data_IF_708123384922
#
_entry.id   IF_708123384922
#
_cell.length_a   1.000
_cell.length_b   1.000
_cell.length_c   1.000
_cell.angle_alpha   90.00
_cell.angle_beta   90.00
_cell.angle_gamma   90.00
#
_symmetry.space_group_name_H-M   'P 1'
#
loop_
_entity.id
_entity.type
_entity.pdbx_description
1 polymer ?
#
# COMPACT_ATOMS: atom_id res chain seq x y z
N UNK A 1 46.36 -20.64 43.09
CA UNK A 1 44.64 -21.02 42.59
C UNK A 1 44.43 -19.79 41.14
N UNK A 2 44.76 -19.48 40.06
CA UNK A 2 43.80 -18.57 39.71
C UNK A 2 42.69 -18.78 38.93
N UNK A 3 41.44 -18.50 39.35
CA UNK A 3 39.80 -18.68 38.73
C UNK A 3 39.82 -17.95 37.26
N UNK A 4 40.05 -18.54 36.86
CA UNK A 4 39.35 -17.68 34.84
C UNK A 4 37.58 -17.98 35.05
N UNK A 5 37.24 -16.56 34.90
CA UNK A 5 36.10 -16.65 34.60
C UNK A 5 35.41 -16.32 33.24
N UNK A 6 35.61 -17.31 32.94
CA UNK A 6 35.02 -17.42 31.51
C UNK A 6 33.50 -16.37 31.52
N UNK A 7 34.00 -15.09 30.82
CA UNK A 7 32.52 -14.53 30.09
C UNK A 7 31.38 -14.61 29.08
N UNK A 8 30.32 -15.61 29.10
CA UNK A 8 30.11 -15.78 28.13
C UNK A 8 28.95 -14.67 27.40
N UNK A 9 29.57 -14.08 26.10
CA UNK A 9 29.03 -13.34 25.62
C UNK A 9 27.36 -13.64 24.88
N UNK A 10 26.51 -13.22 25.29
CA UNK A 10 25.29 -13.88 24.54
C UNK A 10 25.64 -12.61 23.58
N UNK A 11 25.62 -12.88 21.80
CA UNK A 11 24.91 -12.63 21.15
C UNK A 11 23.51 -12.12 20.70
N UNK A 12 23.15 -11.61 20.54
CA UNK A 12 21.45 -11.76 20.45
C UNK A 12 20.89 -11.45 19.34
N UNK A 13 21.32 -12.53 18.30
CA UNK A 13 20.47 -12.34 17.24
C UNK A 13 19.25 -11.54 17.18
N UNK A 14 19.09 -10.38 16.96
CA UNK A 14 18.01 -9.59 16.54
C UNK A 14 17.51 -10.10 14.70
N UNK A 15 16.22 -11.23 14.43
CA UNK A 15 16.19 -11.35 13.36
C UNK A 15 14.86 -9.91 13.00
N UNK A 16 15.61 -9.38 12.31
CA UNK A 16 14.69 -8.52 11.22
C UNK A 16 13.86 -9.05 11.21
N UNK A 17 12.20 -8.58 11.41
CA UNK A 17 11.36 -9.30 10.51
C UNK A 17 11.03 -8.40 9.09
N UNK A 18 10.50 -9.09 8.22
CA UNK A 18 10.36 -9.03 7.05
C UNK A 18 9.49 -7.48 7.10
N UNK A 19 9.72 -6.51 6.63
CA UNK A 19 8.42 -5.50 6.92
C UNK A 19 7.52 -6.00 5.74
N UNK A 20 6.21 -6.46 6.46
CA UNK A 20 5.40 -6.93 5.78
C UNK A 20 4.77 -5.65 4.71
N UNK A 21 4.66 -6.19 3.81
CA UNK A 21 3.87 -4.98 2.96
C UNK A 21 2.37 -4.38 3.21
N UNK A 22 2.64 -3.78 4.01
CA UNK A 22 1.05 -3.70 4.65
C UNK A 22 0.45 -2.24 4.00
N UNK A 23 -0.64 -2.62 3.26
CA UNK A 23 -2.00 -1.14 3.14
C UNK A 23 -1.98 -0.92 4.26
N UNK A 24 -1.69 0.68 4.24
CA UNK A 24 -2.56 1.50 5.17
C UNK A 24 -3.33 2.55 4.70
N UNK A 25 -4.75 2.00 4.91
CA UNK A 25 -6.00 2.53 3.60
C UNK A 25 -5.94 4.16 4.31
N UNK A 26 -5.81 4.93 2.81
CA UNK A 26 -6.32 6.30 3.06
C UNK A 26 -4.61 6.91 3.56
N UNK A 27 -3.70 6.42 3.67
CA UNK A 27 -2.48 6.87 4.04
C UNK A 27 -0.90 6.40 2.92
N UNK A 28 -1.75 5.37 2.65
CA UNK A 28 0.15 4.54 1.85
C UNK A 28 -0.28 2.96 1.73
N UNK A 29 1.11 2.65 0.96
CA UNK A 29 1.74 1.09 0.83
C UNK A 29 2.97 1.21 0.60
N UNK A 30 3.44 -0.18 0.82
CA UNK A 30 4.73 -0.61 0.18
C UNK A 30 5.92 0.73 0.97
N UNK A 31 5.50 1.11 2.52
CA UNK A 31 6.79 2.16 3.02
C UNK A 31 6.35 3.96 2.18
N UNK A 32 5.74 3.62 1.39
CA UNK A 32 5.09 4.91 0.62
C UNK A 32 4.05 5.44 1.20
N UNK A 33 3.98 7.13 1.33
CA UNK A 33 2.98 7.57 1.77
C UNK A 33 2.53 8.41 0.94
N UNK A 34 1.10 8.97 1.11
CA UNK A 34 0.70 10.14 0.25
C UNK A 34 1.25 11.23 0.14
N UNK A 35 1.65 12.33 -0.39
CA UNK A 35 2.47 13.66 0.15
C UNK A 35 4.07 13.17 0.25
N UNK A 36 4.77 12.57 -0.21
CA UNK A 36 5.88 11.89 -0.38
C UNK A 36 6.90 12.82 -1.93
N UNK A 37 7.59 13.30 -1.56
CA UNK A 37 8.61 13.83 -2.98
C UNK A 37 8.97 12.57 -3.57
N UNK A 38 9.35 12.84 -4.88
CA UNK A 38 9.74 11.43 -5.87
C UNK A 38 11.22 11.11 -5.37
N UNK A 39 12.09 11.90 -4.25
CA UNK A 39 13.44 11.52 -3.99
C UNK A 39 13.47 10.51 -2.59
N UNK A 40 11.87 10.90 -1.88
CA UNK A 40 11.95 10.38 -0.79
C UNK A 40 11.07 8.79 -1.43
N UNK A 41 9.95 8.45 -2.44
CA UNK A 41 9.47 7.41 -2.74
C UNK A 41 10.79 6.96 -3.54
N UNK A 42 11.49 6.81 -4.20
CA UNK A 42 12.48 6.58 -4.58
C UNK A 42 13.71 5.84 -3.40
N UNK A 43 14.07 6.59 -2.42
CA UNK A 43 14.91 6.03 -1.25
C UNK A 43 14.00 4.83 -0.48
N UNK A 44 12.97 4.69 -1.01
CA UNK A 44 11.89 3.78 0.26
C UNK A 44 11.43 2.45 -0.81
N UNK A 45 11.65 3.14 -2.25
CA UNK A 45 11.23 1.77 -3.53
C UNK A 45 12.59 1.48 -4.24
N UNK A 46 13.57 2.15 -4.07
CA UNK A 46 14.48 1.78 -5.02
C UNK A 46 14.28 2.31 -6.45
N UNK A 47 14.94 2.49 -7.13
CA UNK A 47 15.07 2.79 -8.69
C UNK A 47 13.56 2.57 -9.47
N UNK A 48 13.06 3.66 -10.05
CA UNK A 48 11.92 2.64 -10.74
C UNK A 48 11.93 2.15 -11.82
N UNK A 49 11.86 1.16 -12.25
CA UNK A 49 11.44 -0.05 -13.40
C UNK A 49 11.29 0.78 -14.65
N UNK A 50 10.43 1.78 -14.86
CA UNK A 50 9.77 2.28 -15.71
C UNK A 50 9.46 3.32 -15.36
N UNK A 51 8.51 4.62 -16.27
CA UNK A 51 7.91 6.02 -16.05
C UNK A 51 6.98 5.87 -17.19
N UNK A 52 6.05 7.22 -16.95
CA UNK A 52 4.94 7.50 -17.93
C UNK A 52 4.10 7.96 -17.39
N UNK A 53 3.27 9.05 -18.23
CA UNK A 53 1.97 9.25 -17.22
C UNK A 53 1.95 10.13 -16.06
N UNK A 54 3.09 10.69 -15.77
CA UNK A 54 3.13 11.27 -14.42
C UNK A 54 3.05 10.28 -13.34
N UNK A 55 3.35 8.90 -13.77
CA UNK A 55 3.60 7.93 -12.83
C UNK A 55 5.72 7.51 -12.92
N UNK A 56 5.79 6.79 -11.42
CA UNK A 56 7.25 5.84 -11.19
C UNK A 56 6.41 4.41 -11.18
N UNK A 57 7.03 3.58 -11.69
CA UNK A 57 6.72 2.02 -11.72
C UNK A 57 7.98 1.42 -11.11
N UNK A 58 7.58 0.88 -10.12
CA UNK A 58 8.25 -0.24 -9.60
C UNK A 58 8.10 -1.66 -8.85
N UNK A 59 8.28 -2.84 -8.45
CA UNK A 59 7.98 -4.05 -8.95
C UNK A 59 7.27 -4.39 -8.25
N UNK A 60 6.34 -3.92 -7.00
CA UNK A 60 5.11 -4.11 -6.15
C UNK A 60 4.10 -3.12 -6.55
N UNK A 61 4.22 -1.98 -6.87
CA UNK A 61 3.25 -0.54 -7.33
C UNK A 61 3.68 0.29 -7.97
N UNK A 62 2.83 1.38 -8.72
CA UNK A 62 2.94 2.85 -9.21
C UNK A 62 2.81 3.43 -8.36
N UNK A 63 3.71 4.91 -8.78
CA UNK A 63 3.18 6.32 -7.82
C UNK A 63 2.66 7.38 -8.91
N UNK A 64 1.70 7.92 -8.81
CA UNK A 64 1.58 8.81 -9.76
C UNK A 64 1.87 10.06 -8.68
N UNK A 65 2.01 11.39 -9.37
CA UNK A 65 2.41 12.64 -9.01
C UNK A 65 1.65 13.91 -9.48
N UNK A 66 1.17 15.21 -8.56
CA UNK A 66 1.04 16.06 -8.94
C UNK A 66 1.81 17.19 -8.07
N UNK A 67 2.18 18.13 -8.71
CA UNK A 67 3.34 19.17 -8.27
C UNK A 67 4.33 18.56 -7.08
N UNK A 68 5.26 17.54 -8.34
CA UNK A 68 6.05 16.61 -7.54
C UNK A 68 5.77 16.18 -6.11
N UNK A 69 4.70 16.08 -5.94
CA UNK A 69 4.27 15.42 -4.51
C UNK A 69 3.47 13.55 -5.05
N UNK A 70 2.98 12.50 -4.38
CA UNK A 70 2.80 11.44 -4.50
C UNK A 70 1.60 11.92 -4.03
N UNK A 71 0.34 11.38 -5.16
CA UNK A 71 -1.13 11.83 -5.22
C UNK A 71 -2.02 10.03 -5.49
N UNK A 72 -1.28 9.15 -5.63
CA UNK A 72 -1.53 8.05 -6.29
C UNK A 72 -0.41 6.50 -5.70
N UNK A 73 -1.00 6.05 -5.06
CA UNK A 73 -0.44 4.59 -4.79
C UNK A 73 -1.49 3.88 -5.27
N UNK A 74 -0.93 2.40 -6.13
CA UNK A 74 -1.61 0.92 -6.51
C UNK A 74 -0.70 0.15 -6.83
N UNK A 75 -1.22 -1.24 -6.73
CA UNK A 75 -0.90 -2.26 -6.46
C UNK A 75 -1.91 -2.79 -7.03
N UNK A 76 -1.56 -4.06 -8.33
CA UNK A 76 -2.06 -5.14 -8.70
C UNK A 76 -1.73 -6.71 -7.95
N UNK A 77 -0.71 -6.44 -6.69
CA UNK A 77 0.03 -7.42 -6.56
C UNK A 77 -0.42 -7.59 -5.41
N UNK A 78 -0.91 -9.74 -4.70
CA UNK A 78 -1.12 -10.19 -3.90
C UNK A 78 -0.57 -10.00 -2.76
N UNK A 79 0.71 -9.71 -2.79
CA UNK A 79 1.91 -9.32 -1.48
C UNK A 79 1.80 -8.28 -0.71
N UNK A 80 0.61 -7.22 -1.07
CA UNK A 80 0.33 -6.01 -0.77
C UNK A 80 -1.17 -6.61 0.08
N UNK A 81 -1.30 -6.31 1.14
CA UNK A 81 -2.40 -6.51 2.16
C UNK A 81 -2.42 -5.44 3.18
N UNK A 82 -4.00 -5.11 3.57
CA UNK A 82 -4.34 -4.85 4.94
C UNK A 82 -3.80 -5.47 6.04
N UNK A 83 -4.20 -4.37 7.32
CA UNK A 83 -4.05 -5.50 9.14
C UNK A 83 -4.79 -5.94 8.99
N UNK A 84 -6.19 -6.43 8.13
CA UNK A 84 -6.72 -6.89 8.16
C UNK A 84 -7.06 -8.59 6.85
N UNK A 85 -5.94 -8.09 6.37
CA UNK A 85 -5.53 -9.10 5.62
C UNK A 85 -6.20 -9.05 4.36
N UNK A 86 -7.27 -7.99 3.83
CA UNK A 86 -7.38 -7.06 2.71
C UNK A 86 -6.34 -7.65 1.72
N UNK A 87 -6.11 -7.86 0.34
CA UNK A 87 -5.37 -7.68 -0.65
C UNK A 87 -5.85 -7.72 -2.36
N UNK A 88 -5.45 -7.16 -2.84
CA UNK A 88 -5.79 -8.94 -4.50
C UNK A 88 -5.86 -10.13 -4.24
N UNK A 89 -7.06 -9.97 -5.17
CA UNK A 89 -7.97 -11.94 -4.93
C UNK A 89 -8.66 -11.51 -3.62
N UNK A 90 -8.42 -10.83 -2.26
CA UNK A 90 -9.84 -10.74 -1.60
C UNK A 90 -11.33 -10.86 -2.16
N UNK A 91 -12.28 -11.22 -2.05
CA UNK A 91 -13.78 -11.36 -2.03
C UNK A 91 -13.88 -10.11 -1.77
N UNK A 92 -15.32 -9.82 -2.29
CA UNK A 92 -16.29 -8.24 -1.74
C UNK A 92 -16.91 -8.30 -0.50
N UNK A 93 -16.99 -9.34 -0.26
CA UNK A 93 -17.62 -9.38 1.30
C UNK A 93 -16.40 -9.92 2.53
N UNK A 94 -15.48 -9.89 2.04
CA UNK A 94 -14.25 -9.56 2.67
C UNK A 94 -13.65 -8.20 3.41
N UNK A 95 -13.59 -7.53 2.09
CA UNK A 95 -13.52 -5.84 1.98
C UNK A 95 -14.90 -5.35 3.21
N UNK A 96 -16.24 -5.93 2.75
CA UNK A 96 -16.71 -5.40 3.52
C UNK A 96 -16.95 -5.78 4.67
N UNK A 97 -16.36 -6.63 5.39
CA UNK A 97 -16.21 -7.03 6.67
C UNK A 97 -14.81 -6.80 7.45
N UNK A 98 -13.95 -6.48 6.87
CA UNK A 98 -12.76 -5.83 7.01
C UNK A 98 -12.98 -4.00 7.01
N UNK A 99 -14.53 -3.53 6.30
CA UNK A 99 -13.74 -2.02 6.24
C UNK A 99 -15.67 -1.91 6.12
N UNK A 100 -16.48 -1.76 7.06
CA UNK A 100 -17.99 -1.78 7.38
C UNK A 100 -18.53 -0.38 6.69
N UNK A 101 -18.01 0.42 6.43
CA UNK A 101 -18.74 1.62 6.23
C UNK A 101 -17.77 1.98 4.58
N UNK A 102 -17.02 0.63 4.06
CA UNK A 102 -16.88 0.86 2.33
C UNK A 102 -18.38 1.32 1.51
N UNK A 103 -18.25 1.48 0.42
CA UNK A 103 -19.47 1.92 -0.74
C UNK A 103 -18.79 1.25 -1.82
N UNK A 104 -19.73 0.37 -2.34
CA UNK A 104 -19.58 -0.22 -3.32
C UNK A 104 -20.19 0.09 -4.58
N UNK A 105 -19.90 0.01 -5.84
CA UNK A 105 -20.87 0.54 -6.77
C UNK A 105 -20.06 0.19 -8.42
N UNK A 106 -21.41 -0.36 -8.96
CA UNK A 106 -20.63 -0.10 -10.38
C UNK A 106 -19.88 0.66 -11.34
N UNK A 107 -18.80 0.39 -11.88
CA UNK A 107 -17.57 1.10 -12.63
C UNK A 107 -17.26 -0.09 -13.96
N UNK A 108 -18.07 0.73 -15.23
CA UNK A 108 -17.30 0.13 -16.36
C UNK A 108 -17.13 -1.30 -16.59
N UNK A 109 -18.29 -1.96 -16.10
CA UNK A 109 -17.95 -3.44 -16.23
C UNK A 109 -17.18 -4.07 -14.85
N UNK A 110 -16.70 -3.21 -13.91
CA UNK A 110 -16.14 -3.19 -13.14
C UNK A 110 -17.04 -3.27 -11.58
N UNK A 111 -16.62 -3.54 -10.48
CA UNK A 111 -17.44 -2.77 -9.40
C UNK A 111 -16.35 -1.91 -8.38
N UNK A 112 -16.28 -1.10 -7.93
CA UNK A 112 -15.51 -0.40 -7.03
C UNK A 112 -16.16 -0.06 -5.62
N UNK A 113 -15.04 -0.63 -4.56
CA UNK A 113 -15.33 -0.10 -3.34
C UNK A 113 -14.56 0.91 -3.03
N UNK A 114 -15.27 1.65 -2.21
CA UNK A 114 -14.31 3.08 -1.91
C UNK A 114 -14.62 3.35 -0.34
N UNK A 115 -13.36 3.62 0.44
CA UNK A 115 -13.38 4.08 1.76
C UNK A 115 -12.63 5.49 1.84
N UNK A 116 -13.27 6.18 2.36
CA UNK A 116 -13.72 7.56 2.11
C UNK A 116 -14.58 8.11 1.56
N UNK A 117 -14.53 9.77 1.72
CA UNK A 117 -16.16 10.18 1.59
C UNK A 117 -16.02 10.69 -0.28
N UNK A 118 -15.03 10.65 -0.80
CA UNK A 118 -15.20 10.90 -2.20
C UNK A 118 -15.02 12.11 -3.10
N UNK A 119 -15.09 13.22 -1.76
CA UNK A 119 -14.90 14.80 -1.83
C UNK A 119 -13.36 14.86 -2.42
N UNK A 120 -13.63 16.29 -3.24
CA UNK A 120 -12.87 16.49 -3.79
C UNK A 120 -11.34 17.43 -2.53
N UNK A 121 -10.20 16.84 -2.68
CA UNK A 121 -8.93 17.37 -1.68
C UNK A 121 -8.89 16.19 -0.66
N UNK A 122 -9.71 15.17 -0.45
CA UNK A 122 -9.80 14.01 0.55
C UNK A 122 -9.06 12.86 -0.14
N UNK A 123 -8.70 11.91 1.18
CA UNK A 123 -7.95 10.92 0.98
C UNK A 123 -8.57 9.29 0.70
N UNK A 124 -8.78 9.04 -0.78
CA UNK A 124 -9.26 7.55 -0.76
C UNK A 124 -8.48 6.68 -0.73
N UNK A 125 -9.44 5.20 -0.41
CA UNK A 125 -8.72 4.13 -1.12
C UNK A 125 -10.11 3.31 -1.88
N UNK A 126 -9.66 3.17 -2.91
CA UNK A 126 -10.36 2.52 -3.50
C UNK A 126 -9.97 0.57 -3.90
N UNK A 127 -11.14 -0.09 -4.04
CA UNK A 127 -10.74 -1.51 -4.26
C UNK A 127 -11.29 -1.91 -5.41
N UNK A 128 -10.78 -2.12 -6.67
CA UNK A 128 -11.63 -2.13 -7.79
C UNK A 128 -11.75 -3.89 -7.88
N UNK A 129 -13.13 -4.22 -8.36
CA UNK A 129 -13.33 -5.41 -8.33
C UNK A 129 -13.60 -6.28 -10.10
N UNK A 130 -13.20 -7.44 -10.05
CA UNK A 130 -13.89 -7.85 -11.27
C UNK A 130 -13.95 -9.41 -10.80
N UNK A 131 -14.93 -9.71 -11.37
CA UNK A 131 -15.40 -11.64 -11.09
C UNK A 131 -15.40 -11.56 -9.53
N UNK A 132 -15.83 -10.50 -9.04
CA UNK A 132 -16.07 -10.69 -7.29
C UNK A 132 -14.56 -10.79 -6.79
N UNK A 133 -13.71 -10.41 -6.84
CA UNK A 133 -12.32 -10.66 -6.18
C UNK A 133 -11.53 -8.76 -6.86
N UNK A 134 -10.88 -8.34 -5.79
CA UNK A 134 -10.16 -7.43 -5.65
C UNK A 134 -8.97 -7.96 -6.75
N UNK A 135 -8.91 -6.91 -7.54
CA UNK A 135 -7.62 -6.53 -9.19
C UNK A 135 -6.58 -6.07 -8.49
N UNK A 136 -7.14 -4.63 -8.18
CA UNK A 136 -6.26 -3.64 -7.84
C UNK A 136 -6.87 -2.64 -6.90
N UNK A 137 -5.81 -2.15 -5.83
CA UNK A 137 -5.99 -1.59 -4.92
C UNK A 137 -5.79 0.31 -4.61
N UNK A 138 -6.44 1.20 -4.98
CA UNK A 138 -5.22 2.60 -5.06
C UNK A 138 -5.56 3.33 -3.88
N UNK A 139 -4.93 3.51 -3.42
CA UNK A 139 -4.28 4.82 -2.44
C UNK A 139 -4.30 6.61 -3.06
N UNK A 140 -5.23 7.02 -2.94
CA UNK A 140 -5.26 8.66 -3.63
C UNK A 140 -5.78 9.71 -2.87
N UNK A 141 -4.95 10.94 -3.09
CA UNK A 141 -5.51 12.17 -3.20
C UNK A 141 -6.25 12.75 -3.87
N UNK A 142 -7.63 12.96 -3.85
CA UNK A 142 -8.87 13.56 -5.21
C UNK A 142 -8.12 14.98 -5.37
N UNK A 143 -8.06 15.02 -6.71
CA UNK A 143 -8.31 16.16 -7.15
C UNK A 143 -9.61 17.29 -6.24
N UNK A 144 -8.76 18.98 -5.62
CA UNK A 144 -9.40 19.55 -5.85
C UNK A 144 -9.78 20.58 -6.81
#
# INVERSE_FOLDING_TARGET
MRRFAVALVLLALIAAAPASAIIRPQKGMSGVTLGMTKAQVRARLGSPIGSGGGRLYFALVWVGFRSGRAVEITTTHSKEHTGSGVGVDSSEAAVHRAFPSVACAASGGFRRCRLGSGQPGTRATDFLLGHGKVLQITISLLPG
#
